data_IF_936160355520
#
_entry.id   IF_936160355520
#
_cell.length_a   1.000
_cell.length_b   1.000
_cell.length_c   1.000
_cell.angle_alpha   90.00
_cell.angle_beta   90.00
_cell.angle_gamma   90.00
#
_symmetry.space_group_name_H-M   'P 1'
#
loop_
_entity.id
_entity.type
_entity.pdbx_description
1 polymer ?
#
# COMPACT_ATOMS: atom_id res chain seq x y z
N UNK A 1 8.78 -12.68 0.67
CA UNK A 1 8.57 -11.17 0.96
C UNK A 1 10.23 -10.43 1.48
N UNK A 2 10.29 -9.50 0.35
CA UNK A 2 11.41 -8.62 0.14
C UNK A 2 11.15 -7.23 0.91
N UNK A 3 12.42 -7.07 1.35
CA UNK A 3 12.44 -5.84 2.31
C UNK A 3 12.96 -4.70 0.78
N UNK A 4 11.70 -3.60 1.85
CA UNK A 4 11.96 -2.43 0.66
C UNK A 4 12.79 -1.57 1.23
N UNK A 5 13.51 -0.64 0.31
CA UNK A 5 14.27 0.89 1.05
C UNK A 5 13.75 1.78 -0.05
N UNK A 6 13.97 2.69 0.47
CA UNK A 6 13.28 3.94 -0.15
C UNK A 6 14.61 4.97 0.80
N UNK A 7 14.66 5.98 -0.33
CA UNK A 7 15.76 6.78 0.33
C UNK A 7 15.05 8.17 -0.30
N UNK A 8 15.74 8.99 0.95
CA UNK A 8 15.69 10.67 1.11
C UNK A 8 16.51 11.19 -0.37
N UNK A 9 17.10 10.94 -0.83
CA UNK A 9 18.32 11.05 -1.57
C UNK A 9 17.84 11.10 -3.29
N UNK A 10 18.89 10.47 -4.07
CA UNK A 10 18.89 10.54 -5.75
C UNK A 10 17.99 9.69 -6.22
N UNK A 11 17.22 8.54 -4.93
CA UNK A 11 16.25 7.80 -5.52
C UNK A 11 15.03 7.85 -5.81
N UNK A 12 14.90 9.58 -4.59
CA UNK A 12 13.28 9.79 -4.76
C UNK A 12 13.48 10.69 -5.88
N UNK A 13 14.61 11.44 -6.20
CA UNK A 13 14.15 12.11 -7.84
C UNK A 13 13.84 11.24 -8.58
N UNK A 14 14.86 10.28 -8.70
CA UNK A 14 14.21 9.50 -10.09
C UNK A 14 13.20 9.03 -10.51
N UNK A 15 12.29 8.70 -9.39
CA UNK A 15 11.30 8.11 -8.78
C UNK A 15 10.16 9.20 -9.54
N UNK A 16 10.32 10.49 -8.50
CA UNK A 16 9.62 11.98 -9.39
C UNK A 16 9.52 11.57 -10.95
N UNK A 17 10.66 11.53 -11.52
CA UNK A 17 10.74 12.00 -12.71
C UNK A 17 10.37 10.75 -13.92
N UNK A 18 10.03 9.69 -13.51
CA UNK A 18 9.60 8.35 -14.30
C UNK A 18 8.12 8.31 -13.95
N UNK A 19 7.41 8.43 -13.08
CA UNK A 19 5.98 8.13 -12.32
C UNK A 19 5.72 8.83 -11.03
N UNK A 20 5.64 10.42 -11.41
CA UNK A 20 5.61 11.42 -10.43
C UNK A 20 4.65 11.24 -9.95
N UNK A 21 3.36 11.19 -9.80
CA UNK A 21 2.21 10.65 -9.02
C UNK A 21 2.33 9.97 -8.00
N UNK A 22 2.45 8.30 -9.05
CA UNK A 22 2.22 7.28 -8.26
C UNK A 22 3.06 7.19 -7.06
N UNK A 23 3.86 7.19 -8.12
CA UNK A 23 5.64 6.76 -7.26
C UNK A 23 5.96 8.06 -5.60
N UNK A 24 5.79 9.55 -6.21
CA UNK A 24 5.88 10.14 -5.16
C UNK A 24 4.57 9.83 -4.05
N UNK A 25 3.54 9.35 -4.15
CA UNK A 25 2.63 9.03 -3.11
C UNK A 25 3.15 7.70 -2.68
N UNK A 26 3.63 6.36 -3.03
CA UNK A 26 4.25 5.75 -2.34
C UNK A 26 5.46 5.89 -1.38
N UNK A 27 6.47 6.71 -2.60
CA UNK A 27 7.24 7.15 -1.23
C UNK A 27 6.97 8.03 -0.48
N UNK A 28 6.29 8.47 -0.24
CA UNK A 28 5.58 9.45 0.94
C UNK A 28 4.69 8.35 1.93
N UNK A 29 4.54 7.35 1.42
CA UNK A 29 3.42 6.58 2.40
C UNK A 29 4.44 5.57 3.18
N UNK A 30 5.99 5.11 2.44
CA UNK A 30 6.85 4.24 2.45
C UNK A 30 7.81 5.24 3.71
N UNK A 31 7.94 6.35 3.76
CA UNK A 31 8.99 7.13 4.94
C UNK A 31 8.03 7.10 6.16
N UNK A 32 6.75 7.29 6.05
CA UNK A 32 5.68 7.48 7.00
C UNK A 32 5.61 6.05 7.91
N UNK A 33 5.59 4.74 7.15
CA UNK A 33 5.55 3.17 7.80
C UNK A 33 7.08 2.89 8.05
N UNK A 34 8.29 3.46 7.69
CA UNK A 34 9.59 3.44 7.73
C UNK A 34 9.90 3.49 9.24
N UNK A 35 9.18 5.27 9.23
CA UNK A 35 9.21 5.89 10.64
C UNK A 35 8.62 5.06 11.85
N UNK A 36 7.64 4.37 11.78
CA UNK A 36 6.90 3.80 12.67
C UNK A 36 7.32 2.05 12.67
N UNK A 37 7.94 1.43 11.68
CA UNK A 37 8.00 0.35 11.67
C UNK A 37 9.60 0.17 11.49
N UNK A 38 10.13 0.57 10.60
CA UNK A 38 11.60 0.30 10.77
C UNK A 38 11.76 -0.99 9.88
N UNK A 39 12.69 -1.90 10.15
CA UNK A 39 12.98 -3.09 9.89
C UNK A 39 11.83 -4.08 9.37
N UNK A 40 10.76 -4.02 10.12
CA UNK A 40 9.73 -4.37 10.14
C UNK A 40 8.90 -4.03 9.01
N UNK A 41 9.09 -2.97 8.30
CA UNK A 41 8.22 -2.98 6.69
C UNK A 41 8.72 -3.76 5.81
N UNK A 42 8.32 -4.71 4.72
CA UNK A 42 8.46 -5.45 3.60
C UNK A 42 7.25 -5.08 2.25
N UNK A 43 7.77 -5.79 1.85
CA UNK A 43 6.66 -5.73 0.29
C UNK A 43 6.91 -7.25 -0.09
N UNK A 44 5.25 -7.24 -0.83
CA UNK A 44 5.55 -8.43 -1.26
C UNK A 44 5.15 -8.67 -2.28
N UNK A 45 5.96 -9.62 -2.98
CA UNK A 45 6.41 -9.80 -4.23
C UNK A 45 6.48 -11.49 -5.07
N UNK A 46 4.96 -12.32 -5.02
CA UNK A 46 5.45 -13.25 -5.73
C UNK A 46 4.92 -13.48 -6.70
N UNK A 47 3.85 -14.19 -7.02
CA UNK A 47 2.86 -14.26 -8.07
C UNK A 47 1.80 -12.71 -8.55
N UNK A 48 1.52 -12.12 -6.89
CA UNK A 48 1.27 -10.84 -7.22
C UNK A 48 1.77 -9.81 -6.41
N UNK A 49 1.67 -8.78 -6.31
CA UNK A 49 2.55 -7.73 -5.87
C UNK A 49 1.87 -6.54 -5.20
N UNK A 50 2.15 -6.65 -3.52
CA UNK A 50 1.76 -5.61 -2.66
C UNK A 50 2.75 -4.93 -2.27
N UNK A 51 2.29 -3.67 -2.44
CA UNK A 51 3.47 -2.30 -1.75
C UNK A 51 3.72 -2.42 -0.99
N UNK A 52 3.42 -2.82 0.26
CA UNK A 52 3.77 -2.47 1.52
C UNK A 52 2.75 -3.74 2.76
N UNK A 53 4.11 -4.41 3.67
CA UNK A 53 3.53 -5.20 4.22
C UNK A 53 4.12 -5.11 5.37
N UNK A 54 3.26 -5.56 6.66
CA UNK A 54 3.97 -5.27 7.95
C UNK A 54 3.35 -6.52 8.75
N UNK A 55 4.19 -7.70 8.18
CA UNK A 55 3.37 -9.36 8.91
C UNK A 55 3.18 -9.03 10.51
N UNK A 56 3.90 -8.33 11.02
CA UNK A 56 3.92 -8.39 12.49
C UNK A 56 2.68 -7.80 13.02
N UNK A 57 1.52 -7.00 12.22
CA UNK A 57 0.71 -6.62 12.77
C UNK A 57 -0.29 -7.20 12.31
N UNK A 58 0.41 -7.52 10.72
CA UNK A 58 -1.12 -8.53 10.05
C UNK A 58 -1.56 -7.35 8.77
N UNK A 59 -0.58 -6.33 8.47
CA UNK A 59 -1.04 -5.35 7.98
C UNK A 59 -0.70 -5.42 6.27
N UNK A 60 -1.36 -5.05 5.15
CA UNK A 60 -0.90 -4.76 3.89
C UNK A 60 -1.40 -3.29 3.57
N UNK A 61 -0.46 -3.04 2.56
CA UNK A 61 -0.86 -1.42 1.94
C UNK A 61 -0.76 -1.61 0.41
N UNK A 62 -1.26 -1.46 -0.43
CA UNK A 62 -1.06 -0.87 -1.29
C UNK A 62 -1.45 0.54 -1.63
N UNK A 63 -1.07 1.14 -2.55
CA UNK A 63 -0.64 2.67 -3.11
C UNK A 63 -1.08 2.88 -4.67
N UNK A 64 -2.21 3.66 -4.81
CA UNK A 64 -2.56 3.77 -6.12
C UNK A 64 -2.99 5.46 -6.09
N UNK A 65 -2.57 6.41 -7.19
CA UNK A 65 -3.16 7.33 -7.40
C UNK A 65 -4.14 7.70 -7.43
N UNK A 66 -4.97 6.73 -8.18
CA UNK A 66 -6.19 7.07 -8.59
C UNK A 66 -6.93 5.59 -8.69
N UNK A 67 -7.88 5.53 -8.44
CA UNK A 67 -8.40 4.14 -8.41
C UNK A 67 -10.16 4.44 -9.19
N UNK A 68 -10.29 5.00 -10.39
CA UNK A 68 -11.30 4.95 -11.12
C UNK A 68 -11.45 4.42 -12.15
N UNK A 69 -10.58 3.71 -12.66
CA UNK A 69 -10.60 2.98 -14.01
C UNK A 69 -11.00 1.10 -13.17
N UNK A 70 -11.71 0.43 -13.62
CA UNK A 70 -12.07 -0.62 -12.82
C UNK A 70 -10.90 -1.94 -13.32
N UNK A 71 -10.24 -1.56 -14.36
CA UNK A 71 -8.79 -2.50 -13.86
C UNK A 71 -7.88 -2.06 -13.10
N UNK A 72 -7.41 -1.09 -12.30
CA UNK A 72 -6.73 -0.71 -11.78
C UNK A 72 -7.69 -1.28 -10.28
N UNK A 73 -8.52 -0.69 -9.96
CA UNK A 73 -9.14 -1.06 -9.01
C UNK A 73 -9.21 -2.95 -8.77
N UNK A 74 -9.59 -3.56 -9.94
CA UNK A 74 -9.68 -4.72 -9.17
C UNK A 74 -8.80 -5.59 -9.36
N UNK A 75 -7.49 -4.79 -9.77
CA UNK A 75 -5.96 -5.33 -9.78
C UNK A 75 -5.61 -5.04 -8.47
N UNK A 76 -5.62 -3.92 -7.85
CA UNK A 76 -5.43 -3.69 -6.33
C UNK A 76 -6.21 -4.51 -5.65
N UNK A 77 -7.21 -4.73 -5.70
CA UNK A 77 -8.06 -5.35 -4.77
C UNK A 77 -7.66 -6.57 -4.65
N UNK A 78 -7.97 -7.63 -5.85
CA UNK A 78 -7.30 -8.76 -6.06
C UNK A 78 -6.28 -9.27 -5.17
N UNK A 79 -5.25 -8.27 -5.47
CA UNK A 79 -4.07 -9.10 -5.08
C UNK A 79 -3.92 -8.37 -3.43
N UNK A 80 -4.67 -7.72 -2.67
CA UNK A 80 -5.38 -7.72 -1.21
C UNK A 80 -5.59 -8.95 -0.45
N UNK A 81 -6.95 -9.51 -1.53
CA UNK A 81 -7.71 -10.56 -0.71
C UNK A 81 -6.53 -11.97 -1.57
N UNK A 82 -5.69 -12.27 -2.15
CA UNK A 82 -4.56 -13.33 -2.33
C UNK A 82 -4.10 -13.30 -1.32
N UNK A 83 -3.24 -11.89 -1.26
CA UNK A 83 -2.23 -11.80 -0.27
C UNK A 83 -2.71 -11.39 1.08
N UNK A 84 -3.48 -11.21 1.74
CA UNK A 84 -4.46 -11.03 2.81
C UNK A 84 -4.63 -12.77 3.19
N UNK A 85 -5.71 -13.44 2.36
CA UNK A 85 -5.61 -14.70 2.71
C UNK A 85 -4.56 -15.50 3.02
N UNK A 86 -3.54 -15.37 2.05
CA UNK A 86 -2.09 -16.50 2.59
C UNK A 86 -1.88 -15.99 3.74
N UNK A 87 -1.47 -14.89 4.01
CA UNK A 87 -0.66 -14.16 5.37
C UNK A 87 -1.42 -13.82 6.36
N UNK A 88 -2.90 -13.93 6.60
CA UNK A 88 -3.62 -14.18 7.28
C UNK A 88 -3.85 -12.25 7.79
N UNK A 89 -3.91 -11.97 7.01
CA UNK A 89 -4.03 -10.54 7.58
C UNK A 89 -5.13 -9.99 8.13
N UNK A 90 -5.03 -9.02 9.28
CA UNK A 90 -5.95 -8.24 10.07
C UNK A 90 -6.39 -6.99 9.52
N UNK A 91 -5.05 -6.52 8.62
CA UNK A 91 -6.08 -5.01 8.29
C UNK A 91 -5.38 -4.65 7.07
N UNK A 92 -6.45 -4.60 5.96
CA UNK A 92 -5.94 -4.01 4.54
C UNK A 92 -6.42 -2.96 3.99
N UNK A 93 -5.39 -2.00 3.25
CA UNK A 93 -5.77 -0.26 3.11
C UNK A 93 -5.17 -0.06 1.38
N UNK A 94 -5.53 0.86 0.95
CA UNK A 94 -5.36 1.43 -0.22
C UNK A 94 -5.69 2.62 -0.08
N UNK A 95 -3.74 3.45 -0.24
CA UNK A 95 -3.83 4.74 0.19
C UNK A 95 -3.77 5.60 -0.97
N UNK A 96 -4.62 6.64 -1.52
CA UNK A 96 -4.84 7.34 -2.34
C UNK A 96 -4.29 8.46 -2.47
N UNK A 97 -4.62 9.03 -3.46
CA UNK A 97 -4.04 10.74 -3.67
C UNK A 97 -5.20 11.44 -2.68
N UNK A 98 -6.76 11.15 -2.84
CA UNK A 98 -7.61 11.70 -2.31
C UNK A 98 -8.91 11.40 -2.51
N UNK A 99 -8.92 9.92 -2.79
CA UNK A 99 -10.26 9.16 -2.61
C UNK A 99 -10.41 8.29 -1.20
N UNK A 100 -11.81 7.84 -0.85
CA UNK A 100 -11.93 7.93 0.64
C UNK A 100 -12.95 6.92 0.40
N UNK A 101 -13.07 5.30 0.78
CA UNK A 101 -14.32 4.48 0.56
C UNK A 101 -13.64 3.42 1.42
N UNK A 102 -15.04 2.43 1.75
CA UNK A 102 -14.68 0.96 2.10
C UNK A 102 -15.31 -0.19 1.52
N UNK A 103 -14.22 -0.85 0.55
CA UNK A 103 -14.54 -2.07 -0.01
C UNK A 103 -15.43 -3.09 1.24
N UNK A 104 -16.29 -3.67 0.87
CA UNK A 104 -16.33 -5.11 1.60
C UNK A 104 -15.51 -6.47 0.88
N UNK A 105 -15.15 -7.27 1.99
CA UNK A 105 -14.15 -8.60 0.91
C UNK A 105 -14.82 -9.71 1.76
N UNK A 106 -16.14 -10.11 0.80
CA UNK A 106 -16.50 -11.69 1.87
C UNK A 106 -14.77 -12.40 1.74
N UNK A 107 -14.19 -12.44 0.88
CA UNK A 107 -12.63 -13.49 0.97
C UNK A 107 -11.88 -13.03 1.94
N UNK A 108 -12.05 -11.95 2.39
CA UNK A 108 -10.85 -11.35 3.87
C UNK A 108 -11.67 -11.32 5.17
N UNK A 109 -13.11 -11.32 5.24
CA UNK A 109 -14.12 -11.62 6.35
C UNK A 109 -13.51 -10.17 6.68
N UNK A 110 -13.23 -9.01 6.16
CA UNK A 110 -13.39 -7.77 6.46
C UNK A 110 -13.17 -6.89 5.52
N UNK A 111 -13.63 -5.54 5.29
CA UNK A 111 -13.54 -4.39 4.56
C UNK A 111 -11.86 -4.24 4.38
N UNK A 112 -11.65 -3.41 2.63
CA UNK A 112 -10.63 -3.10 2.48
C UNK A 112 -10.98 -1.39 2.62
N UNK A 113 -9.96 -0.82 3.36
CA UNK A 113 -10.24 0.68 3.47
C UNK A 113 -9.09 1.39 2.55
N UNK A 114 -9.75 2.18 1.89
CA UNK A 114 -9.77 3.25 1.13
C UNK A 114 -9.11 4.87 1.27
N UNK A 115 -8.29 5.18 1.74
CA UNK A 115 -8.31 6.65 2.92
C UNK A 115 -7.41 7.32 1.45
N UNK A 116 -7.51 8.54 1.35
CA UNK A 116 -6.42 10.04 0.58
C UNK A 116 -5.10 9.88 1.90
N UNK A 117 -4.00 9.93 1.40
CA UNK A 117 -2.91 9.84 2.07
C UNK A 117 -2.76 10.77 3.31
N UNK A 118 -3.64 11.90 3.34
CA UNK A 118 -3.45 13.32 3.71
C UNK A 118 -3.73 12.51 5.39
N UNK A 119 -4.82 11.53 5.35
CA UNK A 119 -5.51 10.66 6.51
C UNK A 119 -4.49 9.94 6.85
N UNK A 120 -4.04 9.09 6.28
CA UNK A 120 -2.60 8.18 6.42
C UNK A 120 -1.90 9.16 7.24
N UNK A 121 -1.00 9.54 6.74
CA UNK A 121 0.05 10.58 7.13
C UNK A 121 -0.18 11.13 8.61
N UNK A 122 -1.58 11.79 8.80
CA UNK A 122 -2.08 12.35 9.97
C UNK A 122 -2.49 11.45 11.17
N UNK A 123 -2.62 10.30 11.29
CA UNK A 123 -3.76 9.21 11.65
C UNK A 123 -2.50 8.24 12.58
N UNK A 124 -1.15 8.75 12.42
CA UNK A 124 -0.31 8.18 13.01
C UNK A 124 0.06 8.74 14.52
#
# INVERSE_FOLDING_TARGET
>A
TIKKHYFYDNGILNLFLFQPETKLLENLVAIQLYKIYGDELYYYNKNVEVDFCVPKDGLLIQVSYRMTEDTTRNREISALQKVGKFLNAKRCMIITYDQEETIPSTELGMDIEVMPVYKFLLAE
#
